data_IF_115585470055
#
_entry.id   IF_115585470055
#
_cell.length_a   1.000
_cell.length_b   1.000
_cell.length_c   1.000
_cell.angle_alpha   90.00
_cell.angle_beta   90.00
_cell.angle_gamma   90.00
#
_symmetry.space_group_name_H-M   'P 1'
#
loop_
_entity.id
_entity.type
_entity.pdbx_description
1 polymer ?
#
# COMPACT_ATOMS: atom_id res chain seq x y z
N UNK A 1 15.64 -3.93 -7.55
CA UNK A 1 15.21 -5.27 -7.45
C UNK A 1 15.90 -5.41 -6.26
N UNK A 2 16.74 -5.58 -5.54
CA UNK A 2 17.19 -5.70 -4.13
C UNK A 2 16.68 -5.65 -2.96
N UNK A 3 16.13 -3.99 -3.09
CA UNK A 3 15.49 -2.99 -2.31
C UNK A 3 13.95 -4.20 -2.30
N UNK A 4 13.50 -4.02 -3.21
CA UNK A 4 12.60 -5.12 -3.26
C UNK A 4 12.28 -6.61 -2.66
N UNK A 5 13.21 -7.07 -2.86
CA UNK A 5 13.80 -8.83 -2.58
C UNK A 5 13.69 -8.94 -0.83
N UNK A 6 14.76 -7.51 -0.40
CA UNK A 6 14.88 -7.56 1.02
C UNK A 6 14.07 -7.89 1.65
N UNK A 7 12.30 -7.91 1.73
CA UNK A 7 11.48 -8.67 2.05
C UNK A 7 11.03 -9.77 2.18
N UNK A 8 11.48 -10.86 0.91
CA UNK A 8 11.39 -11.91 1.07
C UNK A 8 12.27 -12.50 -0.38
N UNK A 9 13.72 -12.64 0.41
CA UNK A 9 14.95 -13.32 -0.59
C UNK A 9 14.36 -14.24 -1.55
N UNK A 10 13.38 -15.26 -1.40
CA UNK A 10 12.68 -16.61 -2.34
C UNK A 10 11.64 -16.12 -2.53
N UNK A 11 11.65 -14.71 -2.71
CA UNK A 11 10.77 -14.35 -3.83
C UNK A 11 10.70 -13.76 -5.31
N UNK A 12 10.06 -14.42 -6.05
CA UNK A 12 10.00 -14.45 -7.56
C UNK A 12 10.02 -13.00 -7.83
N UNK A 13 10.46 -12.98 -9.06
CA UNK A 13 10.37 -11.82 -9.97
C UNK A 13 8.85 -11.28 -10.41
N UNK A 14 7.77 -12.31 -10.76
CA UNK A 14 6.50 -12.67 -10.72
C UNK A 14 5.47 -11.78 -9.68
N UNK A 15 5.83 -12.40 -8.54
CA UNK A 15 5.41 -11.38 -7.52
C UNK A 15 5.76 -10.38 -6.72
N UNK A 16 7.21 -10.26 -7.09
CA UNK A 16 8.13 -8.77 -7.06
C UNK A 16 7.07 -7.92 -8.18
N UNK A 17 6.42 -8.33 -9.29
CA UNK A 17 6.35 -7.43 -10.65
C UNK A 17 4.29 -6.93 -10.06
N UNK A 18 3.69 -7.93 -9.44
CA UNK A 18 2.32 -8.21 -9.25
C UNK A 18 2.38 -6.58 -8.37
N UNK A 19 3.39 -6.96 -6.98
CA UNK A 19 3.04 -6.35 -6.01
C UNK A 19 3.58 -4.99 -6.08
N UNK A 20 4.14 -4.66 -7.10
CA UNK A 20 4.84 -3.01 -7.66
C UNK A 20 3.70 -2.90 -9.13
N UNK A 21 3.14 -3.70 -9.20
CA UNK A 21 1.66 -2.85 -10.38
C UNK A 21 0.37 -2.91 -8.80
N UNK A 22 0.54 -3.51 -8.16
CA UNK A 22 -0.84 -3.61 -7.12
C UNK A 22 -0.60 -1.71 -6.51
N UNK A 23 0.59 -1.33 -6.91
CA UNK A 23 0.79 0.24 -5.67
C UNK A 23 1.24 1.19 -6.80
N UNK A 24 0.96 1.43 -7.76
CA UNK A 24 1.01 2.21 -9.27
C UNK A 24 2.47 2.32 -9.79
N UNK A 25 3.34 1.65 -9.16
CA UNK A 25 5.45 2.14 -9.14
C UNK A 25 5.72 1.29 -10.48
N UNK A 26 5.17 0.16 -10.80
CA UNK A 26 5.54 -1.03 -11.73
C UNK A 26 6.25 -0.25 -12.94
N UNK A 27 5.46 0.52 -13.35
CA UNK A 27 5.82 2.01 -15.10
C UNK A 27 6.49 2.61 -14.60
N UNK A 28 6.77 3.33 -13.29
CA UNK A 28 7.70 4.20 -13.19
C UNK A 28 8.80 3.36 -12.85
N UNK A 29 9.07 2.47 -12.72
CA UNK A 29 10.36 1.49 -12.42
C UNK A 29 10.62 1.19 -13.51
N UNK A 30 10.01 0.88 -14.49
CA UNK A 30 10.24 0.26 -16.05
C UNK A 30 10.91 1.59 -16.60
N UNK A 31 10.64 3.29 -16.59
CA UNK A 31 11.05 4.27 -17.00
C UNK A 31 12.27 4.62 -16.76
N UNK A 32 13.03 4.20 -15.29
CA UNK A 32 13.98 4.21 -15.20
C UNK A 32 15.22 3.73 -16.56
N UNK A 33 16.76 4.01 -16.07
CA UNK A 33 17.47 3.37 -17.59
C UNK A 33 17.82 2.12 -17.18
N UNK A 34 17.86 1.90 -16.09
CA UNK A 34 18.08 0.30 -15.98
C UNK A 34 16.98 -0.32 -15.21
N UNK A 35 15.73 -0.21 -15.52
CA UNK A 35 14.55 -0.75 -14.95
C UNK A 35 14.77 -0.84 -13.53
N UNK A 36 14.59 -2.24 -13.18
CA UNK A 36 14.42 -2.94 -11.55
C UNK A 36 16.05 -3.26 -11.10
N UNK A 37 16.76 -2.94 -12.29
CA UNK A 37 18.53 -3.18 -11.69
C UNK A 37 19.12 -1.62 -11.25
N UNK A 38 17.80 -0.11 -11.83
CA UNK A 38 18.50 0.62 -11.34
C UNK A 38 19.10 1.07 -10.03
N UNK A 39 19.99 1.44 -9.47
CA UNK A 39 20.59 1.92 -8.19
C UNK A 39 19.37 3.40 -7.60
N UNK A 40 19.06 2.97 -6.65
CA UNK A 40 18.30 4.20 -5.13
C UNK A 40 18.94 4.60 -4.50
N UNK A 41 18.70 6.26 -4.54
CA UNK A 41 19.66 6.89 -3.26
C UNK A 41 20.56 7.91 -3.82
N UNK A 42 21.87 8.09 -2.92
CA UNK A 42 22.35 9.75 -3.31
C UNK A 42 22.93 9.64 -4.91
N UNK A 43 23.36 8.49 -5.36
CA UNK A 43 24.09 8.09 -5.95
C UNK A 43 23.43 7.27 -7.31
N UNK A 44 21.75 7.21 -7.53
CA UNK A 44 21.27 6.46 -7.76
C UNK A 44 19.71 7.28 -8.51
N UNK A 45 18.59 6.61 -8.87
CA UNK A 45 17.67 7.37 -9.32
C UNK A 45 16.90 8.04 -7.66
N UNK A 46 16.36 9.20 -7.77
CA UNK A 46 15.94 10.06 -6.53
C UNK A 46 14.47 9.32 -6.31
N UNK A 47 13.96 8.76 -5.51
CA UNK A 47 12.55 8.74 -5.40
C UNK A 47 11.68 9.53 -5.01
N UNK A 48 10.39 10.17 -4.69
CA UNK A 48 9.51 11.02 -4.25
C UNK A 48 8.96 10.44 -2.98
N UNK A 49 8.62 10.94 -2.11
CA UNK A 49 8.04 10.45 -1.04
C UNK A 49 7.01 9.63 -1.48
N UNK A 50 6.11 9.56 -1.94
CA UNK A 50 5.31 8.97 -2.41
C UNK A 50 5.82 7.59 -3.19
N UNK A 51 6.88 7.53 -3.81
CA UNK A 51 7.06 6.44 -4.54
C UNK A 51 8.12 5.49 -3.35
N UNK A 52 8.33 6.32 -2.51
CA UNK A 52 9.40 5.54 -1.38
C UNK A 52 7.89 4.71 -0.41
N UNK A 53 6.88 5.26 -0.63
CA UNK A 53 5.88 4.75 0.59
C UNK A 53 5.25 3.29 -0.84
N UNK A 54 5.24 3.63 -1.60
CA UNK A 54 4.30 2.83 -2.91
C UNK A 54 5.71 1.38 -2.99
N UNK A 55 6.59 2.37 -2.64
CA UNK A 55 8.44 0.81 -2.80
C UNK A 55 8.03 -0.42 -1.02
N UNK A 56 7.76 0.74 -0.31
CA UNK A 56 7.63 0.05 1.19
C UNK A 56 6.31 -0.82 1.41
N UNK A 57 5.28 -0.49 0.65
CA UNK A 57 3.83 -0.85 0.14
C UNK A 57 4.28 -2.68 -0.42
N UNK A 58 4.67 -2.07 -1.30
CA UNK A 58 5.22 -3.08 -2.11
C UNK A 58 5.71 -4.62 -1.61
N UNK A 59 6.88 -4.13 -0.82
CA UNK A 59 7.35 -5.04 -0.25
C UNK A 59 6.74 -5.53 0.95
N UNK A 60 5.71 -4.68 1.50
CA UNK A 60 4.33 -5.82 2.53
C UNK A 60 3.82 -6.52 1.61
N UNK A 61 3.56 -6.41 0.53
CA UNK A 61 2.75 -7.18 -0.37
C UNK A 61 3.33 -8.57 -0.74
N UNK A 62 4.65 -8.19 -1.15
CA UNK A 62 5.44 -9.65 -1.75
C UNK A 62 6.08 -10.53 -0.28
N UNK A 63 5.84 -9.76 0.94
CA UNK A 63 6.24 -10.59 2.29
C UNK A 63 5.08 -11.50 2.84
N UNK A 64 4.33 -10.59 2.82
CA UNK A 64 2.73 -11.34 2.94
C UNK A 64 3.05 -11.84 4.65
N UNK A 65 3.41 -10.45 4.99
CA UNK A 65 3.90 -10.87 6.78
C UNK A 65 2.32 -10.93 7.85
N UNK A 66 2.68 -12.10 9.11
CA UNK A 66 1.38 -12.36 9.00
C UNK A 66 0.77 -11.43 10.11
N UNK A 67 1.82 -10.32 10.23
CA UNK A 67 1.39 -8.96 11.56
C UNK A 67 1.74 -7.47 10.67
N UNK A 68 0.86 -7.01 9.96
CA UNK A 68 0.95 -5.79 9.43
C UNK A 68 0.87 -4.08 10.37
N UNK A 69 1.62 -3.39 10.56
CA UNK A 69 0.84 -1.92 11.16
C UNK A 69 1.48 -0.56 9.62
N UNK A 70 0.54 -0.05 9.83
CA UNK A 70 0.91 1.14 8.49
C UNK A 70 0.12 2.21 9.50
N UNK A 71 1.27 3.41 9.35
CA UNK A 71 1.85 4.87 10.00
C UNK A 71 1.43 5.40 8.63
N UNK A 72 0.40 6.32 8.66
CA UNK A 72 -0.14 7.15 7.76
C UNK A 72 0.96 6.72 6.38
N UNK A 73 0.60 5.71 5.91
CA UNK A 73 1.31 4.77 5.05
C UNK A 73 1.10 5.60 3.52
N UNK A 74 0.04 6.15 3.21
CA UNK A 74 -0.19 7.10 1.66
C UNK A 74 -0.89 8.77 2.11
N UNK A 75 0.02 9.24 3.26
CA UNK A 75 0.47 10.59 3.17
C UNK A 75 1.26 11.32 2.12
N UNK A 76 1.57 10.81 1.23
CA UNK A 76 2.57 11.24 0.55
C UNK A 76 2.19 11.05 -1.27
N UNK A 77 1.37 10.10 -1.25
CA UNK A 77 0.94 9.88 -2.53
C UNK A 77 -0.64 10.73 -2.98
N UNK A 78 -0.35 10.92 -4.32
CA UNK A 78 -1.70 11.70 -4.63
C UNK A 78 -3.13 10.31 -4.84
N UNK A 79 -4.64 11.43 -5.29
CA UNK A 79 -5.38 10.31 -4.68
C UNK A 79 -5.46 9.54 -5.60
N UNK A 80 -5.09 9.40 -6.85
CA UNK A 80 -5.24 8.40 -7.95
C UNK A 80 -4.60 6.73 -7.20
N UNK A 81 -2.72 7.29 -6.56
CA UNK A 81 -2.01 6.67 -6.44
C UNK A 81 -2.50 5.90 -4.78
N UNK A 82 -3.03 6.50 -4.26
CA UNK A 82 -4.20 6.13 -3.05
C UNK A 82 -4.83 4.90 -3.40
N UNK A 83 -5.77 5.45 -3.98
CA UNK A 83 -6.73 4.82 -4.48
C UNK A 83 -6.35 3.18 -4.85
N UNK A 84 -5.27 3.14 -5.40
CA UNK A 84 -5.01 1.62 -5.76
C UNK A 84 -4.17 1.05 -4.54
N UNK A 85 -3.30 2.06 -4.07
CA UNK A 85 -2.57 1.22 -2.55
C UNK A 85 -3.81 0.73 -1.79
N UNK A 86 -5.02 1.54 -1.18
CA UNK A 86 -6.41 0.92 -0.80
C UNK A 86 -6.96 0.00 -0.99
N UNK A 87 -7.04 -0.24 -2.45
CA UNK A 87 -7.32 -1.50 -3.22
C UNK A 87 -6.24 -2.71 -3.11
N UNK A 88 -5.37 -2.64 -3.54
CA UNK A 88 -4.29 -3.19 -3.06
C UNK A 88 -3.90 -3.95 -1.57
N UNK A 89 -4.32 -2.62 -0.52
CA UNK A 89 -4.15 -3.51 0.82
C UNK A 89 -5.85 -4.06 1.05
N UNK A 90 -6.79 -3.86 0.44
CA UNK A 90 -8.34 -4.70 0.84
C UNK A 90 -8.15 -6.04 0.91
N UNK A 91 -7.04 -6.48 0.15
CA UNK A 91 -6.78 -8.26 -0.13
C UNK A 91 -6.17 -8.64 1.13
N UNK A 92 -5.93 -7.71 2.38
CA UNK A 92 -5.21 -7.80 3.06
C UNK A 92 -6.19 -8.74 4.30
N UNK A 93 -6.11 -8.66 5.83
CA UNK A 93 -6.86 -9.19 6.67
C UNK A 93 -6.71 -7.93 7.20
N UNK A 94 -7.20 -7.32 7.62
CA UNK A 94 -7.41 -5.84 8.54
C UNK A 94 -7.70 -6.50 10.11
N UNK A 95 -7.68 -5.19 11.04
CA UNK A 95 -7.65 -5.57 12.15
C UNK A 95 -8.00 -4.33 12.69
N UNK A 96 -9.26 -3.86 13.29
CA UNK A 96 -9.70 -2.30 13.08
C UNK A 96 -8.81 -2.52 14.81
N UNK A 97 -8.44 -1.25 15.64
CA UNK A 97 -7.49 -0.91 16.86
C UNK A 97 -8.49 0.53 16.81
N UNK A 98 -9.12 0.21 18.16
CA UNK A 98 -10.09 1.79 19.15
C UNK A 98 -9.83 1.37 20.30
N UNK A 99 -9.48 2.38 21.36
CA UNK A 99 -8.61 2.75 22.38
C UNK A 99 -7.87 1.49 23.17
N UNK A 100 -6.57 1.16 22.60
CA UNK A 100 -5.85 -0.38 22.79
C UNK A 100 -6.95 -1.49 23.00
N UNK A 101 -7.37 -1.20 22.14
CA UNK A 101 -8.61 -3.10 21.93
C UNK A 101 -8.63 -3.26 20.53
N UNK A 102 -8.56 -4.90 19.82
CA UNK A 102 -9.00 -5.04 18.86
C UNK A 102 -10.76 -4.93 18.67
N UNK A 103 -11.36 -4.38 18.17
CA UNK A 103 -12.78 -4.34 17.85
C UNK A 103 -13.64 -4.61 17.06
N UNK A 104 -12.79 -4.96 15.96
CA UNK A 104 -13.05 -5.80 14.52
C UNK A 104 -11.89 -6.15 14.01
N UNK A 105 -12.08 -7.65 13.21
CA UNK A 105 -10.97 -7.83 12.53
C UNK A 105 -11.97 -8.75 11.26
N UNK A 106 -11.16 -8.83 10.32
CA UNK A 106 -12.24 -9.31 8.45
C UNK A 106 -10.93 -9.00 7.35
N UNK A 107 -11.52 -8.86 5.98
CA UNK A 107 -11.53 -8.15 5.00
C UNK A 107 -11.83 -7.10 4.86
N UNK A 108 -11.71 -5.91 4.24
CA UNK A 108 -12.47 -4.37 3.89
C UNK A 108 -13.53 -4.99 3.70
N UNK A 109 -13.93 -6.03 2.65
CA UNK A 109 -15.16 -6.10 2.34
C UNK A 109 -16.15 -6.81 3.19
N UNK A 110 -15.60 -7.87 4.24
CA UNK A 110 -16.41 -8.52 5.28
C UNK A 110 -16.73 -7.01 6.67
N UNK A 111 -15.61 -6.32 6.75
CA UNK A 111 -15.96 -5.11 7.65
C UNK A 111 -17.14 -4.28 7.33
N UNK A 112 -17.44 -4.17 5.76
CA UNK A 112 -18.25 -3.13 5.17
C UNK A 112 -19.22 -3.88 5.55
N UNK A 113 -20.23 -5.04 4.93
CA UNK A 113 -20.81 -5.81 5.36
C UNK A 113 -21.43 -5.97 6.79
N UNK A 114 -20.79 -6.49 7.84
CA UNK A 114 -20.94 -6.23 9.05
C UNK A 114 -21.65 -5.01 9.72
N UNK A 115 -21.39 -3.71 8.58
CA UNK A 115 -22.07 -2.68 9.56
C UNK A 115 -21.32 -1.78 10.48
N UNK A 116 -20.46 -2.28 11.24
CA UNK A 116 -19.13 -1.89 12.41
C UNK A 116 -19.32 -0.67 12.06
N UNK A 117 -18.11 -0.40 13.38
CA UNK A 117 -16.91 0.62 14.02
C UNK A 117 -16.67 0.91 12.46
N UNK A 118 -16.03 -0.12 11.75
CA UNK A 118 -15.03 -0.03 10.51
C UNK A 118 -15.71 0.62 9.30
N UNK A 119 -17.08 0.44 9.14
CA UNK A 119 -17.88 0.96 7.88
C UNK A 119 -18.45 2.37 8.38
N UNK A 120 -18.44 3.06 9.71
CA UNK A 120 -18.68 4.12 10.39
C UNK A 120 -17.80 5.09 9.91
N UNK A 121 -16.10 4.64 10.24
CA UNK A 121 -14.63 5.50 9.68
C UNK A 121 -14.70 5.66 8.44
N UNK A 122 -14.78 4.44 7.77
CA UNK A 122 -14.74 4.67 6.33
C UNK A 122 -15.63 5.63 5.58
N UNK A 123 -16.82 5.41 6.42
CA UNK A 123 -17.68 6.68 5.25
C UNK A 123 -17.33 8.13 5.84
N UNK A 124 -16.80 8.48 7.12
CA UNK A 124 -16.34 9.82 7.46
C UNK A 124 -14.96 10.14 6.58
N UNK A 125 -14.11 8.91 5.99
CA UNK A 125 -13.03 9.03 5.53
C UNK A 125 -13.46 9.33 3.93
N UNK A 126 -14.38 8.54 3.06
CA UNK A 126 -15.00 8.66 2.00
C UNK A 126 -15.78 9.80 2.01
N UNK A 127 -16.50 9.98 2.55
CA UNK A 127 -18.24 11.38 3.00
C UNK A 127 -17.10 12.52 2.86
N UNK A 128 -15.95 12.33 3.28
CA UNK A 128 -15.04 13.99 3.13
C UNK A 128 -14.70 13.99 1.88
N UNK A 129 -14.75 13.18 0.92
CA UNK A 129 -14.09 13.25 -0.61
C UNK A 129 -15.19 14.09 -1.29
N UNK A 130 -16.88 13.93 -0.77
CA UNK A 130 -17.78 14.33 -1.97
C UNK A 130 -18.38 15.35 -1.44
N UNK A 131 -17.84 16.49 -0.33
CA UNK A 131 -17.94 17.29 -0.01
C UNK A 131 -16.85 18.19 -0.56
N UNK A 132 -15.80 17.87 -1.32
CA UNK A 132 -14.66 18.73 -1.48
C UNK A 132 -14.73 19.01 -3.64
N UNK A 133 -16.48 18.85 -3.85
CA UNK A 133 -16.87 19.16 -5.06
C UNK A 133 -18.50 20.19 -5.48
N UNK A 134 -18.75 20.89 -4.35
CA UNK A 134 -19.91 22.28 -4.99
C UNK A 134 -18.76 23.34 -4.04
#
# INVERSE_FOLDING_TARGET
>A
MENLRYAKLSAIYQEIFAACRAVAIHEKILGFTDGYNSKVGEQGVKLSGGERQCMAIARVLSKDPPILILDEATSAVDMSTESEILLALDMLKTKLLDEGRIVERGMHQELLELGGRYKSLWIKQVGGYSESQN
#
